data_IF_232424266236
#
_entry.id   IF_232424266236
#
_cell.length_a   1.000
_cell.length_b   1.000
_cell.length_c   1.000
_cell.angle_alpha   90.00
_cell.angle_beta   90.00
_cell.angle_gamma   90.00
#
_symmetry.space_group_name_H-M   'P 1'
#
loop_
_entity.id
_entity.type
_entity.pdbx_description
1 polymer ?
#
# COMPACT_ATOMS: atom_id res chain seq x y z
N UNK A 1 49.45 -36.27 -79.56
CA UNK A 1 49.59 -35.06 -79.40
C UNK A 1 47.96 -34.53 -78.69
N UNK A 2 48.45 -33.48 -77.97
CA UNK A 2 47.21 -32.12 -77.47
C UNK A 2 45.45 -33.15 -76.91
N UNK A 3 44.99 -32.55 -75.45
CA UNK A 3 45.59 -31.82 -74.84
C UNK A 3 44.45 -31.92 -74.03
N UNK A 4 44.74 -31.74 -72.81
CA UNK A 4 44.04 -30.97 -71.25
C UNK A 4 42.31 -30.00 -71.69
N UNK A 5 41.24 -30.93 -70.93
CA UNK A 5 40.76 -29.38 -69.60
C UNK A 5 39.93 -30.36 -69.07
N UNK A 6 39.59 -29.82 -67.60
CA UNK A 6 38.67 -30.14 -66.73
C UNK A 6 37.28 -29.89 -67.00
N UNK A 7 36.49 -30.62 -66.06
CA UNK A 7 35.85 -29.44 -64.88
C UNK A 7 34.55 -30.18 -63.71
N UNK A 8 34.74 -29.83 -62.75
CA UNK A 8 34.66 -30.11 -61.29
C UNK A 8 33.23 -30.15 -60.52
N UNK A 9 32.89 -31.55 -60.08
CA UNK A 9 32.46 -31.09 -58.77
C UNK A 9 30.69 -30.98 -58.85
N UNK A 10 29.70 -31.99 -58.01
CA UNK A 10 28.76 -32.22 -57.06
C UNK A 10 27.46 -31.40 -57.45
N UNK A 11 26.61 -32.22 -57.11
CA UNK A 11 25.40 -31.89 -56.22
C UNK A 11 24.56 -32.87 -55.68
N UNK A 12 25.01 -33.10 -54.26
CA UNK A 12 24.87 -33.83 -53.55
C UNK A 12 23.73 -32.89 -52.66
N UNK A 13 22.45 -33.58 -52.76
CA UNK A 13 21.39 -32.89 -51.45
C UNK A 13 21.98 -33.33 -50.30
N UNK A 14 21.46 -32.27 -49.13
CA UNK A 14 20.95 -32.71 -47.87
C UNK A 14 20.02 -31.91 -47.41
N UNK A 15 18.66 -32.32 -47.44
CA UNK A 15 17.83 -32.02 -46.38
C UNK A 15 17.88 -32.01 -44.90
N UNK A 16 17.88 -31.09 -43.99
CA UNK A 16 17.03 -31.43 -42.56
C UNK A 16 17.33 -30.11 -41.84
N UNK A 17 16.42 -29.38 -40.77
CA UNK A 17 16.14 -28.68 -39.61
C UNK A 17 15.28 -27.69 -39.46
N UNK A 18 13.85 -28.24 -40.24
CA UNK A 18 12.49 -27.55 -40.11
C UNK A 18 11.83 -27.64 -38.58
N UNK A 19 12.65 -28.02 -37.65
CA UNK A 19 12.02 -27.84 -35.78
C UNK A 19 12.31 -26.83 -35.37
N UNK A 20 13.68 -26.65 -35.49
CA UNK A 20 14.74 -24.99 -35.22
C UNK A 20 13.59 -23.99 -35.66
N UNK A 21 13.24 -23.68 -36.82
CA UNK A 21 13.30 -22.84 -37.84
C UNK A 21 11.60 -22.16 -36.79
N UNK A 22 10.70 -22.81 -36.46
CA UNK A 22 9.24 -22.83 -35.66
C UNK A 22 9.65 -22.31 -34.09
N UNK A 23 10.64 -22.61 -33.42
CA UNK A 23 11.20 -22.04 -32.21
C UNK A 23 11.63 -20.92 -32.02
N UNK A 24 12.23 -20.65 -33.03
CA UNK A 24 12.85 -19.49 -33.34
C UNK A 24 11.99 -18.34 -33.83
N UNK A 25 11.19 -18.64 -34.56
CA UNK A 25 10.19 -17.62 -35.14
C UNK A 25 9.36 -17.32 -33.83
N UNK A 26 8.71 -18.42 -32.81
CA UNK A 26 7.70 -18.36 -31.87
C UNK A 26 8.79 -17.47 -30.83
N UNK A 27 10.01 -17.21 -30.56
CA UNK A 27 10.97 -16.57 -30.34
C UNK A 27 10.99 -15.41 -29.97
N UNK A 28 10.92 -15.01 -31.57
CA UNK A 28 11.30 -13.50 -32.11
C UNK A 28 9.95 -13.42 -32.14
N UNK A 29 8.45 -13.69 -32.47
CA UNK A 29 7.34 -13.00 -31.78
C UNK A 29 7.15 -12.54 -30.16
N UNK A 30 7.32 -13.41 -29.03
CA UNK A 30 7.99 -12.86 -27.72
C UNK A 30 8.74 -12.19 -27.64
N UNK A 31 9.38 -11.96 -28.18
CA UNK A 31 10.79 -10.78 -28.19
C UNK A 31 10.30 -9.47 -28.71
N UNK A 32 9.71 -9.17 -29.66
CA UNK A 32 8.77 -8.70 -30.28
C UNK A 32 7.15 -7.81 -29.73
N UNK A 33 6.65 -9.04 -28.97
CA UNK A 33 5.98 -8.79 -28.41
C UNK A 33 6.34 -7.97 -26.85
N UNK A 34 7.64 -8.84 -25.81
CA UNK A 34 8.18 -7.77 -24.79
C UNK A 34 8.78 -6.66 -25.23
N UNK A 35 9.41 -6.17 -26.55
CA UNK A 35 9.67 -4.95 -27.03
C UNK A 35 8.34 -3.82 -26.88
N UNK A 36 7.87 -4.27 -27.30
CA UNK A 36 6.45 -3.60 -27.54
C UNK A 36 5.71 -3.68 -26.37
N UNK A 37 5.81 -4.45 -24.78
CA UNK A 37 5.50 -3.78 -24.13
C UNK A 37 6.60 -3.01 -22.95
N UNK A 38 7.40 -3.44 -23.04
CA UNK A 38 8.31 -2.80 -22.94
C UNK A 38 8.23 -1.24 -23.42
N UNK A 39 8.08 -0.91 -24.55
CA UNK A 39 7.95 0.46 -25.44
C UNK A 39 6.60 0.39 -24.93
N UNK A 40 5.71 -0.05 -24.86
CA UNK A 40 4.32 1.00 -24.14
C UNK A 40 4.65 1.11 -22.95
N UNK A 41 5.36 0.38 -21.63
CA UNK A 41 5.42 1.05 -20.47
C UNK A 41 6.59 1.75 -20.55
N UNK A 42 7.59 1.81 -21.48
CA UNK A 42 8.65 2.77 -21.90
C UNK A 42 8.73 4.24 -22.01
N UNK A 43 7.32 4.13 -23.60
CA UNK A 43 6.82 5.29 -23.93
C UNK A 43 5.75 5.81 -22.90
N UNK A 44 5.31 5.23 -22.03
CA UNK A 44 4.88 5.61 -20.70
C UNK A 44 5.22 6.60 -19.71
N UNK A 45 7.20 6.54 -20.18
CA UNK A 45 7.90 7.99 -19.63
C UNK A 45 7.12 9.16 -20.04
N UNK A 46 6.82 9.87 -19.57
CA UNK A 46 7.09 11.11 -18.96
C UNK A 46 8.49 11.54 -18.73
N UNK A 47 8.56 12.58 -18.64
CA UNK A 47 9.88 12.98 -19.11
C UNK A 47 10.86 12.74 -18.04
N UNK A 48 11.75 12.36 -18.11
CA UNK A 48 12.77 12.30 -16.76
C UNK A 48 13.52 13.73 -16.41
N UNK A 49 13.17 13.78 -15.70
CA UNK A 49 13.35 15.05 -14.08
C UNK A 49 14.43 14.94 -13.60
N UNK A 50 15.69 14.85 -13.83
CA UNK A 50 16.45 14.95 -13.05
C UNK A 50 16.26 15.88 -11.61
N UNK A 51 15.83 15.28 -10.19
CA UNK A 51 16.41 15.69 -8.70
C UNK A 51 15.93 17.34 -8.47
N UNK A 52 14.47 17.01 -8.47
CA UNK A 52 13.72 17.64 -7.00
C UNK A 52 12.68 16.57 -6.67
N UNK A 53 13.11 15.63 -5.05
CA UNK A 53 12.43 15.46 -4.29
C UNK A 53 10.84 16.12 -4.11
N UNK A 54 10.14 16.04 -4.92
CA UNK A 54 8.62 16.36 -4.46
C UNK A 54 7.68 15.66 -5.61
N UNK A 55 7.21 15.09 -6.15
CA UNK A 55 6.39 14.46 -6.79
C UNK A 55 5.66 13.07 -6.62
N UNK A 56 5.84 12.55 -5.18
CA UNK A 56 5.61 11.48 -5.18
C UNK A 56 3.74 11.54 -4.73
N UNK A 57 3.23 10.39 -5.20
CA UNK A 57 1.79 10.89 -4.88
C UNK A 57 1.56 10.41 -3.57
N UNK A 58 0.45 11.09 -2.86
CA UNK A 58 -0.15 10.61 -1.42
C UNK A 58 0.53 9.56 -0.88
N UNK A 59 -0.70 8.30 -2.06
CA UNK A 59 -0.27 7.12 -1.88
C UNK A 59 1.39 6.57 -1.46
N UNK A 60 2.18 6.38 -2.24
CA UNK A 60 3.97 6.34 -2.59
C UNK A 60 4.09 7.23 -0.85
N UNK A 61 3.91 8.32 -0.88
CA UNK A 61 4.54 8.46 0.68
C UNK A 61 4.19 7.95 2.40
N UNK A 62 3.02 7.54 1.62
CA UNK A 62 2.15 6.24 3.10
C UNK A 62 2.96 5.12 2.82
N UNK A 63 2.82 4.67 1.62
CA UNK A 63 3.54 3.37 1.08
C UNK A 63 5.25 3.37 1.36
N UNK A 64 5.80 4.40 1.55
CA UNK A 64 7.11 4.26 1.29
C UNK A 64 7.83 5.20 2.59
N UNK A 65 6.78 5.46 4.04
CA UNK A 65 6.77 5.97 5.15
C UNK A 65 8.08 5.45 5.67
N UNK A 66 9.09 5.99 6.01
CA UNK A 66 10.07 5.86 7.37
C UNK A 66 9.93 6.08 8.50
N UNK A 67 9.45 5.16 9.28
CA UNK A 67 9.06 5.44 10.60
C UNK A 67 10.14 5.44 11.75
N UNK A 68 11.52 4.96 10.93
CA UNK A 68 13.08 5.17 12.62
C UNK A 68 13.11 7.12 11.91
N UNK A 69 13.00 7.45 10.54
CA UNK A 69 13.44 9.05 10.76
C UNK A 69 12.44 9.89 11.35
N UNK A 70 10.81 9.57 10.95
CA UNK A 70 9.86 10.61 10.83
C UNK A 70 8.96 9.83 11.43
N UNK A 71 9.53 9.10 12.88
CA UNK A 71 8.14 9.05 13.88
C UNK A 71 7.27 10.45 14.35
N UNK A 72 5.71 10.07 13.96
CA UNK A 72 4.74 11.04 14.70
C UNK A 72 4.92 11.24 16.21
N UNK A 73 5.66 12.73 16.18
CA UNK A 73 5.82 13.05 17.39
C UNK A 73 5.23 13.20 18.85
N UNK A 74 3.35 13.37 18.27
CA UNK A 74 2.40 13.34 19.37
C UNK A 74 1.29 12.36 18.95
N UNK A 75 0.96 11.40 20.59
CA UNK A 75 -0.35 10.89 20.05
C UNK A 75 -1.73 11.09 18.64
N UNK A 76 -1.79 12.68 18.83
CA UNK A 76 -2.84 13.60 17.81
C UNK A 76 -1.94 13.23 16.55
N UNK A 77 -0.86 13.30 16.18
CA UNK A 77 0.35 12.80 14.52
C UNK A 77 -0.17 11.79 14.69
N UNK A 78 0.02 10.75 15.60
CA UNK A 78 -0.49 9.02 15.45
C UNK A 78 -1.88 9.03 14.96
N UNK A 79 -2.76 9.49 15.57
CA UNK A 79 -4.02 9.31 14.96
C UNK A 79 -4.54 9.74 13.71
N UNK A 80 -3.68 10.66 13.51
CA UNK A 80 -3.75 11.74 12.29
C UNK A 80 -3.63 10.78 10.79
N UNK A 81 -1.87 10.25 11.39
CA UNK A 81 -1.17 9.10 10.46
C UNK A 81 -2.60 8.02 10.13
N UNK A 82 -2.85 7.58 11.41
CA UNK A 82 -3.52 5.90 10.88
C UNK A 82 -4.87 6.32 10.30
N UNK A 83 -5.37 7.31 10.27
CA UNK A 83 -6.77 8.17 10.27
C UNK A 83 -6.55 8.29 8.07
N UNK A 84 -5.43 8.77 7.66
CA UNK A 84 -5.27 9.34 6.53
C UNK A 84 -4.75 7.54 5.92
N UNK A 85 -4.62 6.97 6.91
CA UNK A 85 -4.33 5.17 5.92
C UNK A 85 -5.42 4.55 5.81
N UNK A 86 -6.48 4.44 7.13
CA UNK A 86 -7.47 3.94 7.08
C UNK A 86 -8.40 4.67 5.95
N UNK A 87 -8.70 6.10 5.77
CA UNK A 87 -9.13 6.62 4.78
C UNK A 87 -8.82 5.77 2.80
N UNK A 88 -7.54 5.90 3.12
CA UNK A 88 -7.42 5.24 1.59
C UNK A 88 -8.10 3.67 1.53
N UNK A 89 -7.77 2.53 2.50
CA UNK A 89 -8.38 1.65 2.72
C UNK A 89 -9.73 1.69 2.46
N UNK A 90 -10.83 2.64 2.77
CA UNK A 90 -12.01 2.84 2.80
C UNK A 90 -12.41 3.05 1.42
N UNK A 91 -12.16 4.20 0.68
CA UNK A 91 -12.07 5.61 0.08
C UNK A 91 -11.47 5.36 -1.53
N UNK A 92 -10.20 4.51 -1.55
CA UNK A 92 -9.63 4.27 -2.61
C UNK A 92 -9.94 3.09 -3.42
N UNK A 93 -9.32 2.81 -4.28
CA UNK A 93 -9.14 1.44 -5.34
C UNK A 93 -8.03 1.04 -5.39
N UNK A 94 -7.50 0.60 -4.10
CA UNK A 94 -6.03 -0.25 -3.66
C UNK A 94 -5.93 -1.97 -4.68
N UNK A 95 -4.99 -1.83 -4.90
CA UNK A 95 -4.37 -3.11 -5.16
C UNK A 95 -4.25 -4.01 -3.67
N UNK A 96 -4.45 -5.68 -3.94
CA UNK A 96 -3.68 -6.40 -3.14
C UNK A 96 -2.77 -5.74 -2.54
N UNK A 97 -1.44 -5.64 -3.23
CA UNK A 97 -0.25 -5.45 -2.60
C UNK A 97 -0.36 -4.00 -1.98
N UNK A 98 -0.85 -2.94 -2.77
CA UNK A 98 -0.83 -1.58 -2.00
C UNK A 98 -1.83 -1.87 -0.64
N UNK A 99 -2.86 -3.05 -0.32
CA UNK A 99 -3.59 -3.26 0.92
C UNK A 99 -2.29 -3.68 1.92
N UNK A 100 -1.94 -4.91 1.35
CA UNK A 100 -0.60 -5.30 2.26
C UNK A 100 0.39 -4.53 2.67
N UNK A 101 0.66 -3.90 1.57
CA UNK A 101 2.19 -2.85 2.03
C UNK A 101 1.55 -1.68 2.92
N UNK A 102 0.25 -0.94 2.84
CA UNK A 102 -0.54 -0.23 3.82
C UNK A 102 -0.73 -0.90 4.99
N UNK A 103 -1.16 -2.29 5.52
CA UNK A 103 -1.29 -2.76 6.97
C UNK A 103 -0.02 -2.99 7.58
N UNK A 104 1.31 -3.43 6.86
CA UNK A 104 2.48 -3.39 7.13
C UNK A 104 2.77 -1.97 7.76
N UNK A 105 2.58 -0.84 6.92
CA UNK A 105 2.72 0.42 7.40
C UNK A 105 1.98 0.82 8.95
N UNK A 106 0.68 0.68 8.70
CA UNK A 106 -0.44 1.04 9.90
C UNK A 106 0.20 0.25 11.34
N UNK A 107 0.69 -1.21 10.89
CA UNK A 107 1.52 -1.63 12.17
C UNK A 107 2.35 -1.26 13.06
N UNK A 108 2.96 -0.50 11.97
CA UNK A 108 4.41 0.40 13.07
C UNK A 108 3.60 1.46 13.70
N UNK A 109 2.02 2.05 13.80
CA UNK A 109 1.64 2.83 14.88
C UNK A 109 0.89 1.91 16.07
N UNK A 110 1.15 0.45 16.27
CA UNK A 110 0.26 -0.61 16.71
C UNK A 110 1.43 -0.84 17.75
N UNK A 111 0.88 -0.96 19.24
CA UNK A 111 1.61 -1.10 20.31
C UNK A 111 1.74 -2.61 20.58
N UNK A 112 3.26 -3.15 20.80
CA UNK A 112 3.38 -4.44 20.86
C UNK A 112 2.64 -5.85 21.29
N UNK A 113 1.39 -4.82 22.24
CA UNK A 113 0.64 -6.24 23.16
C UNK A 113 -0.78 -6.07 22.29
N UNK A 114 -1.22 -5.08 20.93
CA UNK A 114 -2.34 -4.78 20.46
C UNK A 114 -1.55 -5.77 19.11
N UNK A 115 -0.47 -5.92 18.89
CA UNK A 115 0.31 -7.17 17.83
C UNK A 115 0.43 -8.27 18.21
N UNK A 116 0.58 -8.48 19.58
CA UNK A 116 0.78 -9.88 20.37
C UNK A 116 -0.49 -10.66 20.09
N UNK A 117 -1.37 -9.69 20.49
CA UNK A 117 -2.76 -10.55 20.29
C UNK A 117 -3.67 -10.69 19.08
N UNK A 118 -3.00 -9.89 17.96
CA UNK A 118 -3.31 -10.00 17.00
C UNK A 118 -2.68 -10.51 15.79
N UNK A 119 -2.55 -11.72 15.47
CA UNK A 119 -1.57 -12.25 14.24
C UNK A 119 -1.86 -11.70 13.09
N UNK A 120 -0.42 -11.08 12.51
CA UNK A 120 -0.66 -10.24 11.05
C UNK A 120 -1.72 -11.00 10.38
N UNK A 121 -1.37 -12.16 10.34
CA UNK A 121 -2.43 -12.61 8.97
C UNK A 121 -3.89 -13.18 9.33
N UNK A 122 -3.73 -12.77 10.81
CA UNK A 122 -5.49 -12.40 10.70
C UNK A 122 -6.06 -11.03 10.84
N UNK A 123 -5.16 -10.57 11.31
CA UNK A 123 -5.83 -8.96 11.42
C UNK A 123 -5.57 -8.52 9.79
N UNK A 124 -4.46 -8.89 8.68
CA UNK A 124 -4.67 -8.63 7.09
C UNK A 124 -6.03 -9.05 6.51
N UNK A 125 -6.54 -10.38 7.12
CA UNK A 125 -7.67 -11.05 6.84
C UNK A 125 -9.02 -10.49 6.92
N UNK A 126 -8.79 -10.07 8.14
CA UNK A 126 -9.76 -9.39 8.71
C UNK A 126 -10.10 -7.83 7.61
N UNK A 127 -9.03 -7.19 7.82
CA UNK A 127 -9.06 -5.77 7.11
C UNK A 127 -9.32 -5.93 6.10
N UNK A 128 -9.15 -7.13 5.00
CA UNK A 128 -9.66 -7.03 3.65
C UNK A 128 -10.62 -7.66 3.72
N UNK A 129 -11.47 -8.27 4.47
CA UNK A 129 -12.59 -8.46 5.12
C UNK A 129 -14.11 -7.11 4.96
N UNK A 130 -13.15 -6.45 5.91
CA UNK A 130 -14.11 -4.82 6.01
C UNK A 130 -13.53 -4.09 5.30
N UNK A 131 -12.77 -3.89 4.47
CA UNK A 131 -12.26 -3.06 3.65
C UNK A 131 -13.42 -3.50 1.95
N UNK A 132 -13.75 -4.65 1.85
CA UNK A 132 -14.88 -5.44 0.66
C UNK A 132 -16.08 -4.85 1.34
N UNK A 133 -16.66 -5.27 2.38
CA UNK A 133 -17.89 -4.93 2.94
C UNK A 133 -18.10 -3.25 2.65
N UNK A 134 -17.12 -2.54 3.17
CA UNK A 134 -16.91 -0.90 3.08
C UNK A 134 -17.26 -0.69 1.36
N UNK A 135 -16.49 -1.43 0.41
CA UNK A 135 -16.78 -0.98 -1.00
C UNK A 135 -17.99 -1.65 -1.37
N UNK A 136 -18.29 -2.70 -0.70
CA UNK A 136 -19.73 -3.08 -1.35
C UNK A 136 -21.12 -2.49 -0.86
N UNK A 137 -20.73 -2.13 0.46
CA UNK A 137 -21.62 -0.73 0.72
C UNK A 137 -21.98 0.47 0.19
N UNK A 138 -20.64 1.06 -0.72
CA UNK A 138 -20.47 2.02 -1.19
C UNK A 138 -20.35 2.99 0.03
N UNK A 139 -19.46 2.85 1.31
CA UNK A 139 -19.27 3.49 1.94
C UNK A 139 -18.06 3.68 1.80
N UNK A 140 -18.14 5.36 2.45
CA UNK A 140 -16.90 6.48 2.19
C UNK A 140 -16.43 7.21 3.65
N UNK A 141 -15.46 7.50 4.07
CA UNK A 141 -15.15 8.48 4.95
C UNK A 141 -15.20 9.53 4.33
N UNK A 142 -15.96 10.74 4.72
CA UNK A 142 -16.05 11.74 4.00
C UNK A 142 -15.67 13.00 4.47
N UNK A 143 -15.07 13.36 6.04
CA UNK A 143 -14.28 13.93 6.62
C UNK A 143 -13.96 13.17 8.02
N UNK A 144 -13.22 13.94 8.84
CA UNK A 144 -12.83 13.79 10.18
C UNK A 144 -12.44 14.59 11.03
N UNK A 145 -12.88 14.41 12.32
CA UNK A 145 -12.30 15.04 13.56
C UNK A 145 -11.54 14.74 14.36
N UNK A 146 -10.42 15.02 14.99
CA UNK A 146 -9.75 14.49 15.67
C UNK A 146 -9.67 15.89 17.01
N UNK A 147 -9.87 14.74 17.91
CA UNK A 147 -9.55 15.98 19.51
C UNK A 147 -8.70 16.97 19.25
N UNK A 148 -8.29 17.85 19.76
CA UNK A 148 -7.32 19.03 19.50
C UNK A 148 -6.44 18.79 20.60
N UNK A 149 -4.94 19.07 20.28
CA UNK A 149 -3.93 18.58 21.32
C UNK A 149 -4.09 19.17 22.41
N UNK A 150 -4.85 20.30 23.00
CA UNK A 150 -5.60 20.35 24.87
C UNK A 150 -6.34 19.75 25.10
N UNK A 151 -6.44 18.91 24.74
CA UNK A 151 -7.98 18.02 24.93
C UNK A 151 -7.55 16.54 24.92
N UNK A 152 -5.50 15.89 24.62
CA UNK A 152 -5.38 14.83 24.75
C UNK A 152 -5.38 14.81 26.28
N UNK A 153 -5.75 13.66 27.11
CA UNK A 153 -5.89 13.56 28.30
C UNK A 153 -4.26 12.45 27.98
N UNK A 154 -3.18 12.69 29.12
CA UNK A 154 -2.02 11.91 29.63
C UNK A 154 -2.34 11.68 31.19
N UNK A 155 -1.59 10.48 31.24
CA UNK A 155 -1.47 9.93 32.40
C UNK A 155 -0.57 8.61 32.89
N UNK A 156 -0.02 8.58 33.62
CA UNK A 156 0.70 7.45 34.04
C UNK A 156 0.22 6.09 34.75
N UNK A 157 0.51 5.23 34.91
CA UNK A 157 -0.14 4.10 35.38
C UNK A 157 1.46 2.79 35.31
N UNK A 158 1.79 2.24 36.14
CA UNK A 158 3.06 1.06 36.38
C UNK A 158 3.93 1.57 35.63
N UNK A 159 4.94 3.30 35.73
CA UNK A 159 5.41 3.69 34.82
C UNK A 159 5.62 3.32 33.29
N UNK A 160 4.41 3.48 33.29
CA UNK A 160 4.33 3.25 31.57
C UNK A 160 3.36 5.03 31.06
N UNK A 161 3.63 5.48 30.03
CA UNK A 161 2.53 7.06 30.18
C UNK A 161 1.93 6.61 28.84
N UNK A 162 0.55 7.02 29.33
CA UNK A 162 -0.55 6.96 28.45
C UNK A 162 -0.82 8.27 27.70
N UNK A 163 -1.92 8.51 26.91
CA UNK A 163 -2.53 9.37 26.52
C UNK A 163 -3.96 8.62 25.32
N UNK A 164 -4.92 9.52 25.98
CA UNK A 164 -6.01 9.21 25.40
C UNK A 164 -6.86 10.34 24.38
N UNK A 165 -7.39 10.37 23.12
CA UNK A 165 -7.94 11.17 22.69
C UNK A 165 -9.11 10.52 21.88
N UNK A 166 -10.56 11.33 21.40
CA UNK A 166 -11.58 10.81 20.68
C UNK A 166 -11.01 11.55 19.12
N UNK A 167 -11.02 10.51 17.98
CA UNK A 167 -11.75 11.00 16.52
C UNK A 167 -12.84 10.21 16.48
N UNK A 168 -13.56 11.71 15.38
CA UNK A 168 -14.73 10.77 14.83
C UNK A 168 -14.74 11.12 13.03
N UNK A 169 -15.13 10.74 12.55
CA UNK A 169 -15.51 10.05 11.55
C UNK A 169 -16.92 10.25 10.87
N UNK A 170 -17.20 10.87 9.67
CA UNK A 170 -18.44 11.10 8.89
C UNK A 170 -19.01 10.26 7.77
N UNK A 171 -19.37 9.18 7.76
CA UNK A 171 -19.20 7.92 7.05
C UNK A 171 -20.70 8.20 6.23
N UNK A 172 -20.57 8.19 4.51
CA UNK A 172 -21.50 8.37 3.57
C UNK A 172 -21.54 6.73 3.51
N UNK A 173 -23.06 6.46 3.55
CA UNK A 173 -23.27 5.12 2.78
C UNK A 173 -24.36 5.72 1.89
N UNK A 174 -24.21 5.23 0.46
CA UNK A 174 -25.10 6.00 -0.34
C UNK A 174 -25.61 7.08 -0.20
N UNK A 175 -27.18 7.48 0.09
CA UNK A 175 -27.97 8.90 0.33
C UNK A 175 -27.71 9.34 1.96
N UNK A 176 -27.64 8.66 2.52
CA UNK A 176 -27.19 8.85 4.39
C UNK A 176 -26.14 8.93 4.74
N UNK A 177 -25.54 9.50 5.79
CA UNK A 177 -24.65 10.11 6.73
C UNK A 177 -24.66 9.40 7.93
N UNK A 178 -23.97 8.70 8.15
CA UNK A 178 -23.72 8.66 9.99
C UNK A 178 -22.29 9.11 10.33
N UNK A 179 -22.50 9.50 11.97
CA UNK A 179 -21.09 9.54 12.77
C UNK A 179 -20.55 8.67 13.63
N UNK A 180 -19.22 8.07 13.60
CA UNK A 180 -18.75 7.00 14.32
C UNK A 180 -17.81 8.12 14.73
N UNK A 181 -17.78 7.46 16.66
CA UNK A 181 -16.47 8.13 17.34
C UNK A 181 -15.85 7.12 17.71
N UNK A 182 -14.76 6.94 17.88
CA UNK A 182 -13.68 6.30 18.64
C UNK A 182 -12.63 7.19 19.55
N UNK A 183 -12.53 5.92 20.41
CA UNK A 183 -12.09 6.75 21.86
C UNK A 183 -10.82 5.86 21.47
N UNK A 184 -9.63 6.49 21.56
CA UNK A 184 -8.23 5.74 21.63
C UNK A 184 -7.35 5.60 22.46
N UNK A 185 -6.77 4.74 23.22
CA UNK A 185 -5.98 4.94 24.09
C UNK A 185 -4.72 4.46 23.32
N UNK A 186 -3.37 5.22 23.66
CA UNK A 186 -1.76 4.98 23.35
C UNK A 186 -1.08 4.91 24.67
N UNK A 187 -0.41 3.92 24.29
CA UNK A 187 0.61 4.18 25.72
C UNK A 187 2.29 4.20 24.79
N UNK A 188 2.79 5.00 25.45
CA UNK A 188 4.56 5.52 25.15
C UNK A 188 5.12 4.08 24.91
N UNK A 189 6.03 3.83 24.16
CA UNK A 189 6.75 2.57 24.08
C UNK A 189 8.33 2.98 24.73
N UNK A 190 9.33 2.33 24.83
CA UNK A 190 10.59 2.07 25.77
C UNK A 190 11.23 3.55 24.95
N UNK A 191 11.62 3.75 23.16
CA UNK A 191 12.11 4.59 22.63
C UNK A 191 11.34 5.99 22.89
N UNK A 192 10.15 6.12 23.48
CA UNK A 192 9.65 7.24 23.86
C UNK A 192 8.31 7.56 22.70
N UNK A 193 8.19 6.35 21.67
CA UNK A 193 7.14 6.80 20.50
C UNK A 193 5.92 6.68 20.89
N UNK A 194 4.53 7.29 20.64
CA UNK A 194 3.49 6.48 21.22
C UNK A 194 2.85 5.37 20.14
N UNK A 195 2.27 4.55 20.51
CA UNK A 195 1.46 3.75 20.35
C UNK A 195 0.53 3.26 20.45
N UNK A 196 -0.45 2.92 19.33
CA UNK A 196 -2.17 2.69 19.49
C UNK A 196 -1.88 1.55 20.00
N UNK A 197 -2.75 1.54 21.65
CA UNK A 197 -2.74 0.10 22.67
C UNK A 197 -4.35 -0.63 22.12
N UNK A 198 -5.46 0.60 21.41
CA UNK A 198 -6.28 -0.08 21.03
C UNK A 198 -7.51 1.18 20.86
N UNK A 199 -8.40 0.83 20.29
CA UNK A 199 -9.67 1.96 20.51
C UNK A 199 -11.23 1.04 20.67
N UNK A 200 -12.17 2.20 21.22
CA UNK A 200 -13.60 1.70 21.06
C UNK A 200 -14.29 2.54 20.37
N UNK A 201 -15.46 2.41 20.16
CA UNK A 201 -16.61 2.92 19.79
C UNK A 201 -16.76 3.90 20.90
N UNK A 202 -17.03 5.45 20.94
CA UNK A 202 -16.78 6.49 22.11
C UNK A 202 -18.99 6.63 22.53
N UNK A 203 -19.03 6.96 23.73
CA UNK A 203 -20.41 7.21 23.82
C UNK A 203 -20.56 8.80 23.56
N UNK A 204 -19.83 9.13 22.92
CA UNK A 204 -20.51 10.68 22.39
C UNK A 204 -21.13 10.05 21.13
N UNK A 205 -22.78 10.48 21.11
CA UNK A 205 -23.34 10.75 19.99
C UNK A 205 -23.12 11.85 19.41
N UNK A 206 -23.33 12.49 18.32
CA UNK A 206 -23.40 13.54 17.39
C UNK A 206 -23.23 14.48 18.26
N UNK A 207 -22.14 15.46 18.88
CA UNK A 207 -22.39 16.33 20.06
C UNK A 207 -23.46 17.82 18.76
N UNK A 208 -24.10 18.09 19.58
CA UNK A 208 -24.69 19.20 19.75
C UNK A 208 -23.77 20.19 19.00
#
# INVERSE_FOLDING_TARGET
>A
MKKSKRRTANTSMKKSKRRTANTFGMMLIFGIAIVAIYFRLSTSTKPIIEKSSSNKTELELLLTKDFEEDYPSSPREVIKLYTRIIKYFYNENLTDEQVNQLAKQICNLYDEELLANNSYEDYLLELKVEITEYKSAKRNVMNEIIEDSNNVKYWTKDDREYASLTAGYTIKEKDSYSKLYEDFILRKDEQGSWKILGWKASEKTSAE
#
